data_IF_547248182388
#
_entry.id   IF_547248182388
#
_cell.length_a   1.000
_cell.length_b   1.000
_cell.length_c   1.000
_cell.angle_alpha   90.00
_cell.angle_beta   90.00
_cell.angle_gamma   90.00
#
_symmetry.space_group_name_H-M   'P 1'
#
loop_
_entity.id
_entity.type
_entity.pdbx_description
1 polymer ?
#
# COMPACT_ATOMS: atom_id res chain seq x y z
N UNK A 1 -38.44 68.83 19.04
CA UNK A 1 -37.87 67.42 19.10
C UNK A 1 -38.99 67.04 17.74
N UNK A 2 -38.01 65.84 16.81
CA UNK A 2 -38.97 65.16 15.44
C UNK A 2 -39.99 64.59 16.06
N UNK A 3 -41.26 64.63 16.16
CA UNK A 3 -42.69 63.38 16.15
C UNK A 3 -42.27 62.42 16.48
N UNK A 4 -42.94 61.39 17.05
CA UNK A 4 -41.97 59.48 17.15
C UNK A 4 -42.24 59.22 15.72
N UNK A 5 -43.48 59.77 14.82
CA UNK A 5 -43.81 59.06 13.59
C UNK A 5 -43.03 59.61 12.80
N UNK A 6 -42.74 60.76 12.56
CA UNK A 6 -41.16 61.35 11.63
C UNK A 6 -40.19 60.36 12.17
N UNK A 7 -39.56 60.51 13.61
CA UNK A 7 -38.27 59.40 13.36
C UNK A 7 -38.94 57.91 13.00
N UNK A 8 -39.68 57.01 13.33
CA UNK A 8 -40.27 55.92 12.71
C UNK A 8 -39.89 56.19 11.09
N UNK A 9 -40.91 56.71 10.55
CA UNK A 9 -40.89 57.13 9.03
C UNK A 9 -39.11 57.29 8.30
N UNK A 10 -38.33 58.53 9.04
CA UNK A 10 -36.92 58.45 8.84
C UNK A 10 -36.25 57.23 8.83
N UNK A 11 -36.55 56.38 10.11
CA UNK A 11 -35.80 54.92 10.31
C UNK A 11 -35.98 54.07 9.07
N UNK A 12 -37.34 53.82 8.46
CA UNK A 12 -37.71 53.01 7.45
C UNK A 12 -36.86 53.80 6.44
N UNK A 13 -37.00 54.90 6.09
CA UNK A 13 -36.61 55.06 4.71
C UNK A 13 -34.56 54.93 4.52
N UNK A 14 -34.00 54.89 5.93
CA UNK A 14 -32.72 54.97 6.34
C UNK A 14 -32.62 53.40 5.93
N UNK A 15 -33.43 52.50 5.89
CA UNK A 15 -33.31 50.95 6.16
C UNK A 15 -33.67 50.61 4.90
N UNK A 16 -34.22 51.41 4.17
CA UNK A 16 -34.33 51.04 2.65
C UNK A 16 -33.47 51.12 2.53
N UNK A 17 -32.88 52.75 1.94
CA UNK A 17 -31.31 53.10 1.34
C UNK A 17 -30.28 51.82 1.73
N UNK A 18 -30.08 51.59 2.44
CA UNK A 18 -29.58 50.54 2.95
C UNK A 18 -29.72 49.43 2.52
N UNK A 19 -30.44 48.74 2.23
CA UNK A 19 -30.97 47.88 1.64
C UNK A 19 -30.49 47.82 0.09
N UNK A 20 -31.27 48.58 -0.55
CA UNK A 20 -30.94 49.11 -1.79
C UNK A 20 -29.02 49.19 -2.46
N UNK A 21 -28.74 49.63 -1.21
CA UNK A 21 -26.98 50.09 -1.59
C UNK A 21 -26.35 48.28 -1.29
N UNK A 22 -26.87 47.80 -0.09
CA UNK A 22 -26.50 46.64 -0.28
C UNK A 22 -27.08 45.58 -1.10
N UNK A 23 -27.97 45.77 -1.84
CA UNK A 23 -28.85 44.84 -3.03
C UNK A 23 -27.62 44.68 -3.98
N UNK A 24 -26.33 45.14 -4.22
CA UNK A 24 -25.24 45.25 -4.97
C UNK A 24 -24.53 43.79 -5.04
N UNK A 25 -25.32 43.03 -3.90
CA UNK A 25 -24.87 41.83 -3.43
C UNK A 25 -26.54 40.71 -4.05
N UNK A 26 -27.52 41.30 -4.88
CA UNK A 26 -28.00 40.77 -5.41
C UNK A 26 -27.51 39.99 -6.53
N UNK A 27 -26.22 40.60 -7.23
CA UNK A 27 -25.39 39.69 -8.17
C UNK A 27 -24.63 38.52 -8.01
N UNK A 28 -25.17 38.13 -6.30
CA UNK A 28 -24.90 36.66 -6.35
C UNK A 28 -26.07 35.37 -6.40
N UNK A 29 -27.46 36.29 -6.93
CA UNK A 29 -28.37 35.21 -7.30
C UNK A 29 -27.36 34.74 -8.68
N UNK A 30 -26.78 33.80 -8.17
CA UNK A 30 -26.48 32.69 -9.17
C UNK A 30 -27.72 31.54 -9.17
N UNK A 31 -28.33 32.28 -10.34
CA UNK A 31 -29.66 31.70 -11.04
C UNK A 31 -28.92 30.45 -11.93
N UNK A 32 -27.54 30.25 -12.26
CA UNK A 32 -27.67 28.93 -13.09
C UNK A 32 -27.05 27.93 -12.14
N UNK A 33 -27.95 26.85 -11.72
CA UNK A 33 -27.67 25.99 -11.47
C UNK A 33 -25.98 25.75 -12.28
N UNK A 34 -24.80 25.32 -11.90
CA UNK A 34 -24.25 25.09 -12.35
C UNK A 34 -24.40 23.24 -13.25
N UNK A 35 -24.77 23.50 -14.17
CA UNK A 35 -24.83 22.36 -15.01
C UNK A 35 -23.51 21.73 -14.79
N UNK A 36 -22.87 20.76 -13.79
CA UNK A 36 -21.65 19.92 -13.86
C UNK A 36 -21.30 19.41 -15.30
N UNK A 37 -22.18 19.29 -16.05
CA UNK A 37 -21.65 17.89 -17.38
C UNK A 37 -21.40 19.04 -18.62
N UNK A 38 -21.50 19.90 -18.40
CA UNK A 38 -21.39 20.92 -19.59
C UNK A 38 -20.33 21.80 -19.45
N UNK A 39 -19.05 21.66 -19.65
CA UNK A 39 -18.08 22.26 -19.69
C UNK A 39 -18.09 23.46 -21.04
N UNK A 40 -17.89 25.12 -20.62
CA UNK A 40 -18.16 25.67 -21.94
C UNK A 40 -16.39 25.87 -22.13
N UNK A 41 -16.25 25.50 -22.94
CA UNK A 41 -14.64 25.51 -23.43
C UNK A 41 -13.89 26.62 -23.61
N UNK A 42 -14.66 28.04 -23.71
CA UNK A 42 -14.55 29.38 -23.92
C UNK A 42 -14.43 29.77 -22.66
N UNK A 43 -15.06 29.63 -21.57
CA UNK A 43 -14.81 29.70 -20.15
C UNK A 43 -13.86 29.34 -20.10
N UNK A 44 -13.47 28.27 -20.21
CA UNK A 44 -12.91 27.28 -19.70
C UNK A 44 -11.38 27.74 -19.85
N UNK A 45 -10.94 28.17 -21.39
CA UNK A 45 -9.59 28.74 -21.97
C UNK A 45 -9.39 30.33 -21.11
N UNK A 46 -10.68 30.99 -21.01
CA UNK A 46 -10.25 32.12 -20.20
C UNK A 46 -9.76 32.05 -18.65
N UNK A 47 -10.72 31.01 -17.93
CA UNK A 47 -10.19 30.66 -16.99
C UNK A 47 -8.73 30.40 -16.25
N UNK A 48 -8.12 29.77 -17.53
CA UNK A 48 -7.12 28.63 -17.28
C UNK A 48 -5.69 29.61 -18.11
N UNK A 49 -6.14 31.03 -18.46
CA UNK A 49 -5.14 32.07 -19.08
C UNK A 49 -5.32 32.72 -17.60
N UNK A 50 -6.28 33.04 -17.07
CA UNK A 50 -6.34 34.03 -15.81
C UNK A 50 -5.48 33.06 -14.81
N UNK A 51 -5.71 32.15 -14.52
CA UNK A 51 -4.87 31.14 -13.40
C UNK A 51 -3.27 30.78 -13.73
N UNK A 52 -3.21 31.49 -15.14
CA UNK A 52 -1.48 31.23 -15.61
C UNK A 52 -0.73 32.41 -14.84
N UNK A 53 -0.75 33.18 -14.41
CA UNK A 53 -0.49 34.53 -13.93
C UNK A 53 0.39 33.67 -12.35
N UNK A 54 -0.34 33.02 -11.77
CA UNK A 54 -0.39 32.52 -10.69
C UNK A 54 0.35 31.19 -10.51
N UNK A 55 0.82 30.88 -11.87
CA UNK A 55 1.95 29.20 -11.74
C UNK A 55 3.31 29.94 -11.41
N UNK A 56 3.27 29.21 -10.37
CA UNK A 56 4.92 29.69 -9.72
C UNK A 56 4.87 30.43 -8.47
N UNK A 57 3.60 31.27 -8.43
CA UNK A 57 3.58 32.10 -7.38
C UNK A 57 3.03 31.30 -5.86
N UNK A 58 3.42 30.88 -4.93
CA UNK A 58 2.60 30.46 -3.95
C UNK A 58 1.67 31.33 -3.29
N UNK A 59 0.58 30.88 -2.81
CA UNK A 59 0.09 31.49 -1.70
C UNK A 59 0.93 31.96 -0.09
N UNK A 60 0.34 33.20 -0.10
CA UNK A 60 1.86 33.93 1.12
C UNK A 60 1.56 33.45 2.44
N UNK A 61 -0.16 32.58 2.31
CA UNK A 61 -0.18 31.61 3.41
C UNK A 61 -0.31 30.15 3.10
N UNK A 62 0.58 29.60 1.93
CA UNK A 62 0.85 27.90 2.28
C UNK A 62 2.87 27.92 2.05
N UNK A 63 2.29 27.09 3.23
CA UNK A 63 3.86 26.96 3.59
C UNK A 63 4.45 25.99 2.36
N UNK A 64 5.46 26.43 1.68
CA UNK A 64 6.34 25.49 1.17
C UNK A 64 6.28 24.28 1.30
N UNK A 65 4.95 23.47 0.93
CA UNK A 65 5.32 22.07 0.55
C UNK A 65 5.82 21.57 -0.72
N UNK A 66 6.81 20.83 -0.34
CA UNK A 66 7.61 20.49 -1.57
C UNK A 66 6.99 19.91 -2.96
N UNK A 67 7.11 20.46 -3.87
CA UNK A 67 7.04 20.16 -5.41
C UNK A 67 6.40 19.22 -5.48
N UNK A 68 5.51 18.33 -5.93
CA UNK A 68 4.95 17.24 -6.36
C UNK A 68 6.02 16.22 -7.21
N UNK A 69 6.69 16.89 -7.17
CA UNK A 69 7.61 16.57 -8.46
C UNK A 69 9.36 16.13 -7.32
N UNK A 70 9.18 16.76 -6.42
CA UNK A 70 10.11 16.55 -5.52
C UNK A 70 9.26 15.52 -4.84
N UNK A 71 8.03 15.54 -4.15
CA UNK A 71 7.61 13.92 -3.26
C UNK A 71 7.55 12.96 -4.16
N UNK A 72 7.96 12.79 -5.77
CA UNK A 72 7.30 11.95 -6.64
C UNK A 72 9.01 11.56 -6.89
N UNK A 73 9.08 10.03 -6.91
CA UNK A 73 10.32 9.74 -7.10
C UNK A 73 10.27 10.42 -8.67
N UNK A 74 11.21 10.58 -9.45
CA UNK A 74 11.45 10.51 -10.54
C UNK A 74 11.36 9.40 -11.38
N UNK A 75 10.43 8.88 -13.18
CA UNK A 75 10.06 7.48 -13.44
C UNK A 75 11.70 7.04 -13.94
N UNK A 76 12.11 6.15 -12.64
CA UNK A 76 13.27 5.49 -13.31
C UNK A 76 13.37 4.68 -14.90
N UNK A 77 14.12 4.98 -15.31
CA UNK A 77 13.97 4.30 -16.59
C UNK A 77 14.17 3.16 -16.34
N UNK A 78 13.46 2.12 -16.74
CA UNK A 78 13.46 0.13 -16.48
C UNK A 78 14.93 0.13 -16.75
N UNK A 79 15.21 -0.92 -16.33
CA UNK A 79 16.62 -1.25 -16.03
C UNK A 79 17.02 -2.58 -17.48
N UNK A 80 16.30 -2.92 -17.93
CA UNK A 80 16.25 -3.54 -19.39
C UNK A 80 16.91 -2.28 -20.84
N UNK A 81 16.20 -1.26 -20.16
CA UNK A 81 16.64 0.09 -21.35
C UNK A 81 17.86 0.66 -20.67
N UNK A 82 18.25 0.52 -19.52
CA UNK A 82 19.81 1.25 -18.70
C UNK A 82 20.98 0.30 -19.38
N UNK A 83 20.54 -1.28 -18.73
CA UNK A 83 21.74 -1.83 -18.67
C UNK A 83 21.42 -2.96 -20.32
N UNK A 84 21.21 -3.03 -21.35
CA UNK A 84 20.57 -4.16 -22.23
C UNK A 84 21.78 -5.22 -22.42
N UNK A 85 22.57 -5.44 -22.16
CA UNK A 85 24.21 -6.19 -22.31
C UNK A 85 23.36 -7.42 -20.87
N UNK A 86 22.58 -6.88 -19.99
CA UNK A 86 22.46 -7.91 -18.75
C UNK A 86 21.06 -8.37 -18.69
N UNK A 87 20.18 -8.11 -19.84
CA UNK A 87 19.11 -8.64 -20.35
C UNK A 87 18.82 -8.85 -21.75
N UNK A 88 18.52 -10.48 -21.61
CA UNK A 88 18.54 -11.27 -23.48
C UNK A 88 16.82 -11.43 -23.19
N UNK A 89 16.35 -11.02 -24.23
CA UNK A 89 15.21 -11.07 -25.05
C UNK A 89 14.96 -12.74 -25.59
N UNK A 90 14.23 -13.42 -24.62
CA UNK A 90 13.99 -14.69 -24.93
C UNK A 90 12.64 -14.65 -25.71
N UNK A 91 12.44 -14.80 -27.08
CA UNK A 91 11.08 -15.01 -27.97
C UNK A 91 10.83 -16.52 -28.39
N UNK A 92 9.42 -16.94 -28.24
CA UNK A 92 9.43 -18.53 -28.46
C UNK A 92 9.20 -18.55 -30.26
N UNK A 93 9.51 -17.31 -30.71
CA UNK A 93 9.88 -17.60 -32.49
C UNK A 93 10.31 -18.98 -33.06
N UNK A 94 11.82 -19.38 -31.96
CA UNK A 94 12.68 -20.33 -32.91
C UNK A 94 11.78 -22.12 -31.78
N UNK A 95 10.70 -22.06 -31.10
CA UNK A 95 10.18 -23.23 -30.94
C UNK A 95 8.90 -23.28 -31.94
N UNK A 96 8.71 -24.42 -32.15
CA UNK A 96 7.97 -25.40 -32.79
C UNK A 96 6.70 -25.07 -31.63
N UNK A 97 5.36 -25.80 -31.92
CA UNK A 97 4.55 -26.54 -31.52
C UNK A 97 4.55 -27.48 -30.74
N UNK A 98 4.91 -27.96 -31.44
CA UNK A 98 4.96 -29.40 -31.01
C UNK A 98 5.83 -29.74 -29.55
N UNK A 99 6.75 -29.13 -30.01
CA UNK A 99 7.77 -28.57 -28.48
C UNK A 99 7.01 -27.99 -27.28
N UNK A 100 6.03 -27.13 -27.20
CA UNK A 100 5.05 -26.58 -26.98
C UNK A 100 3.93 -27.37 -26.04
N UNK A 101 4.35 -28.56 -26.73
CA UNK A 101 3.18 -29.62 -26.32
C UNK A 101 2.96 -29.89 -25.05
N UNK A 102 1.66 -30.25 -23.95
CA UNK A 102 1.82 -30.92 -23.11
C UNK A 102 2.86 -32.21 -22.34
N UNK A 103 2.72 -33.04 -23.63
CA UNK A 103 3.47 -34.62 -23.27
C UNK A 103 5.08 -33.85 -23.36
N UNK A 104 5.62 -32.84 -24.36
CA UNK A 104 6.87 -32.63 -23.98
C UNK A 104 7.16 -31.35 -22.98
N UNK A 105 6.30 -30.68 -22.17
CA UNK A 105 6.42 -30.08 -21.36
C UNK A 105 6.01 -30.84 -19.90
N UNK A 106 5.43 -31.79 -20.04
CA UNK A 106 5.54 -32.61 -18.93
C UNK A 106 6.34 -33.78 -18.64
N UNK A 107 7.01 -34.09 -19.74
CA UNK A 107 8.79 -35.25 -19.92
C UNK A 107 9.79 -34.39 -19.42
N UNK A 108 9.66 -32.93 -20.06
CA UNK A 108 10.88 -31.80 -19.25
C UNK A 108 10.79 -31.80 -18.04
N UNK A 109 9.45 -31.32 -17.98
CA UNK A 109 9.55 -31.25 -16.07
C UNK A 109 9.93 -32.43 -15.19
N UNK A 110 9.10 -33.51 -15.93
CA UNK A 110 9.96 -35.11 -14.95
C UNK A 110 11.55 -35.64 -15.06
N UNK A 111 12.10 -34.98 -16.01
CA UNK A 111 13.56 -34.95 -16.62
C UNK A 111 14.20 -34.38 -15.69
N UNK A 112 13.76 -32.65 -15.42
CA UNK A 112 14.11 -32.21 -14.54
C UNK A 112 13.92 -32.58 -12.76
N UNK A 113 12.96 -33.24 -12.72
CA UNK A 113 12.53 -33.89 -10.96
C UNK A 113 13.70 -34.75 -11.20
N UNK A 114 14.13 -36.14 -12.05
CA UNK A 114 15.12 -36.95 -11.89
C UNK A 114 16.77 -36.37 -11.92
N UNK A 115 16.29 -35.30 -12.67
CA UNK A 115 18.07 -34.13 -12.31
C UNK A 115 18.52 -33.81 -11.03
N UNK A 116 17.18 -33.08 -10.44
CA UNK A 116 17.50 -32.39 -9.44
C UNK A 116 17.64 -33.13 -8.16
N UNK A 117 17.13 -34.86 -8.43
CA UNK A 117 16.63 -35.97 -7.24
C UNK A 117 18.56 -36.70 -7.39
N UNK A 118 18.87 -36.85 -8.74
CA UNK A 118 20.33 -37.36 -9.02
C UNK A 118 21.21 -36.06 -8.49
N UNK A 119 21.38 -35.00 -8.46
CA UNK A 119 22.05 -34.11 -7.93
C UNK A 119 22.12 -34.02 -6.22
N UNK A 120 20.77 -34.02 -5.59
CA UNK A 120 20.52 -34.10 -4.43
C UNK A 120 21.16 -35.43 -3.64
N UNK A 121 21.09 -36.46 -4.34
CA UNK A 121 21.97 -37.58 -4.58
C UNK A 121 23.09 -37.97 -4.42
N UNK A 122 23.91 -37.22 -5.20
CA UNK A 122 24.98 -36.87 -5.63
C UNK A 122 25.70 -35.84 -4.26
N UNK A 123 25.29 -35.22 -3.88
CA UNK A 123 25.43 -34.37 -3.38
C UNK A 123 25.03 -34.69 -1.58
N UNK A 124 24.95 -36.36 -1.57
CA UNK A 124 24.72 -36.68 -0.24
C UNK A 124 25.66 -37.35 -0.28
N UNK A 125 26.52 -37.73 -1.01
CA UNK A 125 27.54 -39.00 -1.45
C UNK A 125 28.87 -38.70 -1.30
N UNK A 126 28.46 -37.02 -1.51
CA UNK A 126 30.37 -36.37 -1.28
C UNK A 126 29.99 -36.23 0.36
N UNK A 127 30.39 -36.99 1.15
CA UNK A 127 31.08 -36.99 2.68
C UNK A 127 31.92 -37.82 2.52
N UNK A 128 33.15 -36.92 2.80
CA UNK A 128 34.38 -37.06 2.59
C UNK A 128 34.86 -37.95 3.80
N UNK A 129 35.10 -38.84 3.73
CA UNK A 129 36.04 -39.83 5.21
C UNK A 129 36.52 -39.08 6.01
N UNK A 130 36.45 -37.54 6.25
CA UNK A 130 37.00 -36.57 6.98
C UNK A 130 36.23 -35.96 7.91
N UNK A 131 34.40 -36.52 7.76
CA UNK A 131 33.63 -35.86 8.93
C UNK A 131 33.15 -34.17 9.13
N UNK A 132 34.11 -33.50 7.69
CA UNK A 132 33.41 -32.56 8.26
C UNK A 132 31.89 -32.09 7.32
N UNK A 133 31.12 -31.54 8.07
CA UNK A 133 29.74 -31.21 7.69
C UNK A 133 29.73 -29.55 7.13
N UNK A 134 29.62 -29.33 6.09
CA UNK A 134 29.77 -27.72 5.81
C UNK A 134 28.18 -27.60 5.99
N UNK A 135 28.04 -26.29 7.35
CA UNK A 135 26.71 -25.81 7.46
C UNK A 135 26.62 -24.68 6.31
N UNK A 136 25.37 -24.63 5.83
CA UNK A 136 25.00 -23.79 5.41
C UNK A 136 24.70 -22.62 5.81
N UNK A 137 25.64 -21.83 4.91
CA UNK A 137 26.02 -19.75 5.30
C UNK A 137 24.61 -19.14 5.83
N UNK A 138 24.27 -19.05 7.57
CA UNK A 138 23.18 -18.24 7.70
C UNK A 138 23.15 -16.90 7.59
N UNK A 139 23.04 -16.00 6.42
CA UNK A 139 23.04 -14.87 6.22
C UNK A 139 22.30 -13.91 7.48
N UNK A 140 23.49 -13.57 8.59
CA UNK A 140 22.87 -12.84 9.54
C UNK A 140 22.26 -10.93 8.43
N UNK A 141 21.08 -11.04 8.31
CA UNK A 141 20.55 -10.17 7.77
C UNK A 141 20.40 -8.94 8.76
N UNK A 142 21.87 -7.56 8.38
CA UNK A 142 21.62 -6.72 9.20
C UNK A 142 20.54 -6.17 9.91
N UNK A 143 20.89 -5.94 11.74
CA UNK A 143 19.77 -6.04 12.85
C UNK A 143 19.26 -4.51 12.57
N UNK A 144 19.24 -3.73 11.40
CA UNK A 144 18.52 -2.87 10.64
C UNK A 144 16.95 -2.71 10.67
N UNK A 145 16.86 -3.92 10.36
CA UNK A 145 15.45 -4.33 10.03
C UNK A 145 14.76 -5.44 11.35
N UNK A 146 14.46 -4.50 12.42
CA UNK A 146 13.93 -5.82 13.55
C UNK A 146 12.71 -5.97 12.84
N UNK A 147 11.97 -6.85 12.49
CA UNK A 147 10.73 -7.28 12.57
C UNK A 147 9.98 -6.37 13.61
N UNK A 148 9.02 -5.09 13.48
CA UNK A 148 8.23 -5.00 14.48
C UNK A 148 7.90 -6.04 15.00
N UNK A 149 7.82 -6.53 16.40
CA UNK A 149 6.77 -7.51 16.99
C UNK A 149 5.61 -6.63 16.96
N UNK A 150 4.24 -7.02 15.78
CA UNK A 150 3.46 -6.31 16.28
C UNK A 150 3.11 -8.03 17.20
N UNK A 151 2.44 -7.99 18.53
CA UNK A 151 1.73 -8.93 18.98
C UNK A 151 0.48 -8.96 17.62
N UNK A 152 0.82 -10.32 17.16
CA UNK A 152 -0.66 -10.61 16.38
C UNK A 152 -1.69 -10.61 17.37
N UNK A 153 -2.58 -9.91 17.79
CA UNK A 153 -3.73 -10.23 18.04
C UNK A 153 -4.21 -11.75 17.61
N UNK A 154 -4.08 -12.91 17.64
CA UNK A 154 -4.80 -13.82 17.27
C UNK A 154 -5.72 -13.81 17.23
N UNK A 155 -6.73 -13.95 16.09
CA UNK A 155 -8.40 -14.08 15.67
C UNK A 155 -8.42 -15.42 16.86
N UNK A 156 -9.70 -15.41 17.30
CA UNK A 156 -10.06 -15.78 18.63
C UNK A 156 -11.43 -16.08 18.30
N UNK A 157 -11.68 -17.55 17.93
CA UNK A 157 -12.68 -18.02 17.56
C UNK A 157 -13.49 -19.13 18.83
N UNK A 158 -15.05 -18.21 19.20
CA UNK A 158 -15.41 -18.84 19.98
C UNK A 158 -17.10 -18.96 19.62
N UNK A 159 -17.49 -20.07 20.38
CA UNK A 159 -18.79 -20.64 19.63
C UNK A 159 -18.99 -20.58 18.31
N UNK A 160 -17.85 -21.01 17.18
CA UNK A 160 -18.51 -21.39 15.77
C UNK A 160 -18.70 -19.64 15.10
N UNK A 161 -18.16 -18.88 15.54
CA UNK A 161 -17.50 -17.17 15.02
C UNK A 161 -16.33 -16.72 14.97
N UNK A 162 -15.69 -16.15 14.15
CA UNK A 162 -14.39 -15.70 14.46
C UNK A 162 -14.99 -13.87 14.53
N UNK A 163 -13.67 -13.80 15.75
CA UNK A 163 -13.67 -12.43 16.38
C UNK A 163 -12.46 -11.90 15.29
N UNK A 164 -12.53 -10.46 14.84
CA UNK A 164 -11.33 -9.94 14.53
C UNK A 164 -11.03 -8.74 15.33
N UNK A 165 -9.62 -8.32 15.59
CA UNK A 165 -8.83 -7.80 16.44
C UNK A 165 -9.57 -6.60 16.21
N UNK A 166 -9.73 -5.68 17.37
CA UNK A 166 -10.35 -4.46 16.78
C UNK A 166 -9.33 -3.51 16.41
N UNK A 167 -9.57 -2.54 15.36
CA UNK A 167 -9.14 -1.95 14.32
C UNK A 167 -9.29 -0.20 14.86
N UNK A 168 -8.62 0.45 15.34
CA UNK A 168 -8.52 1.52 15.70
C UNK A 168 -7.29 2.55 14.91
N UNK A 169 -7.63 3.14 13.75
CA UNK A 169 -7.06 3.94 13.08
C UNK A 169 -7.37 5.72 13.54
N UNK A 170 -5.92 5.99 13.99
CA UNK A 170 -5.24 7.50 14.27
C UNK A 170 -4.94 7.61 15.45
N UNK A 171 -4.91 6.57 16.21
CA UNK A 171 -3.86 6.79 17.44
C UNK A 171 -3.00 6.84 17.11
N UNK A 172 -1.84 7.30 17.96
CA UNK A 172 -0.21 7.26 17.70
C UNK A 172 -0.46 6.52 19.02
N UNK A 173 0.56 5.90 19.21
CA UNK A 173 1.36 4.81 20.37
C UNK A 173 1.84 5.62 21.31
N UNK A 174 1.66 5.71 22.54
CA UNK A 174 2.58 6.03 23.48
C UNK A 174 4.29 5.57 23.47
N UNK A 175 5.09 6.53 23.38
CA UNK A 175 6.56 6.39 22.99
C UNK A 175 6.96 5.73 24.51
N UNK A 176 7.45 3.97 24.71
CA UNK A 176 7.57 3.89 25.49
C UNK A 176 9.26 4.28 26.06
N UNK A 177 9.64 4.84 27.51
CA UNK A 177 11.38 4.87 27.45
C UNK A 177 11.96 3.77 28.00
N UNK A 178 12.98 3.17 27.26
CA UNK A 178 13.82 1.98 27.03
C UNK A 178 14.42 1.39 28.63
N UNK A 179 13.79 0.31 29.05
CA UNK A 179 14.10 -0.06 30.26
C UNK A 179 15.73 -0.44 30.19
N UNK A 180 16.47 -0.80 31.14
CA UNK A 180 17.67 -1.10 31.48
C UNK A 180 17.65 -2.85 31.43
N UNK A 181 18.84 -2.87 30.62
CA UNK A 181 19.33 -4.38 30.45
C UNK A 181 19.69 -5.23 31.35
N UNK A 182 19.03 -6.61 31.74
CA UNK A 182 19.27 -7.70 32.94
C UNK A 182 20.36 -8.63 31.83
N UNK A 183 21.30 -9.10 32.59
CA UNK A 183 21.74 -10.19 32.41
C UNK A 183 21.75 -11.26 32.65
N UNK A 184 21.80 -12.25 32.07
CA UNK A 184 22.01 -13.68 31.96
C UNK A 184 21.21 -14.62 33.54
N UNK A 185 20.68 -15.28 33.00
CA UNK A 185 20.48 -16.55 34.00
C UNK A 185 20.04 -17.90 33.11
N UNK A 186 20.29 -18.87 33.32
CA UNK A 186 20.48 -20.30 32.57
C UNK A 186 19.38 -20.91 32.48
N UNK A 187 19.72 -21.94 31.45
CA UNK A 187 18.86 -23.18 30.87
C UNK A 187 17.86 -23.67 31.32
N UNK A 188 16.93 -24.07 30.27
CA UNK A 188 15.73 -24.91 31.06
C UNK A 188 15.92 -25.92 29.41
N UNK A 189 15.66 -27.35 29.58
CA UNK A 189 15.24 -28.22 28.48
C UNK A 189 13.72 -28.19 28.34
N UNK A 190 13.27 -28.85 27.24
CA UNK A 190 11.91 -28.97 26.59
C UNK A 190 11.43 -27.85 25.72
N UNK A 191 11.61 -27.33 24.53
CA UNK A 191 11.09 -27.41 23.65
C UNK A 191 10.04 -28.52 23.39
N UNK A 192 8.67 -28.42 23.42
CA UNK A 192 8.40 -29.15 22.84
C UNK A 192 7.70 -29.32 21.79
N UNK A 193 8.09 -29.83 20.37
CA UNK A 193 8.15 -29.53 18.81
C UNK A 193 6.49 -30.09 18.95
N UNK A 194 5.53 -28.70 18.72
CA UNK A 194 4.59 -28.84 18.20
C UNK A 194 4.24 -29.67 16.74
N UNK A 195 4.20 -31.05 16.44
CA UNK A 195 4.00 -31.40 15.19
C UNK A 195 2.27 -31.08 14.99
N UNK A 196 2.27 -30.43 13.57
CA UNK A 196 1.26 -30.67 13.42
C UNK A 196 0.24 -32.34 12.97
N UNK A 197 -0.31 -32.62 13.28
CA UNK A 197 -1.38 -33.42 13.34
C UNK A 197 -2.09 -33.26 12.51
N UNK A 198 -2.35 -33.51 11.16
CA UNK A 198 -3.55 -33.40 9.75
C UNK A 198 -4.44 -34.62 10.47
N UNK A 199 -5.83 -34.69 11.32
CA UNK A 199 -6.35 -36.03 11.62
C UNK A 199 -7.76 -35.78 10.83
N UNK A 200 -7.93 -34.87 10.55
CA UNK A 200 -9.13 -34.25 10.03
C UNK A 200 -8.53 -35.06 8.34
N UNK A 201 -7.86 -35.31 7.46
CA UNK A 201 -7.51 -35.57 6.24
C UNK A 201 -7.72 -37.09 5.95
N UNK A 202 -8.04 -37.89 7.03
CA UNK A 202 -8.75 -38.99 6.60
C UNK A 202 -10.37 -39.61 7.33
N UNK A 203 -10.85 -38.66 7.27
CA UNK A 203 -12.25 -38.91 8.06
C UNK A 203 -13.44 -39.50 7.13
N UNK A 204 -13.16 -38.64 5.55
CA UNK A 204 -14.15 -39.15 4.39
C UNK A 204 -13.57 -40.34 3.72
N UNK A 205 -13.06 -40.82 3.97
CA UNK A 205 -12.87 -43.22 2.92
C UNK A 205 -13.52 -43.86 3.57
N UNK A 206 -14.26 -43.72 4.70
CA UNK A 206 -14.90 -44.62 5.41
C UNK A 206 -16.52 -44.50 5.57
N UNK A 207 -17.20 -44.29 4.36
CA UNK A 207 -18.79 -44.24 4.38
C UNK A 207 -18.78 -45.20 2.56
N UNK A 208 -18.85 -46.27 2.39
CA UNK A 208 -19.76 -46.62 0.91
C UNK A 208 -19.60 -48.35 1.59
N UNK A 209 -19.97 -49.30 2.24
CA UNK A 209 -20.26 -50.33 2.23
C UNK A 209 -21.79 -50.71 2.72
#
# INVERSE_FOLDING_TARGET
>A
MASFYERHKSLFNTLKEAEDQYSFSKTNKANDTPDYGVIDKQRYRKLKREMKQFRGKESIYKRSEASLRECLRPKTVPDFLKNPQKWSYYSLCDVTPDQMSDSTNAATALAFIQEMEERNNTYSIVTDETGAVFKKPTFQMSKTIKPQEVEEKNIVFKNNKIIMPEYVVGVKKPIRSPKPIKTKIQKGENTKKVELKLNHLYDDDIADE
#
